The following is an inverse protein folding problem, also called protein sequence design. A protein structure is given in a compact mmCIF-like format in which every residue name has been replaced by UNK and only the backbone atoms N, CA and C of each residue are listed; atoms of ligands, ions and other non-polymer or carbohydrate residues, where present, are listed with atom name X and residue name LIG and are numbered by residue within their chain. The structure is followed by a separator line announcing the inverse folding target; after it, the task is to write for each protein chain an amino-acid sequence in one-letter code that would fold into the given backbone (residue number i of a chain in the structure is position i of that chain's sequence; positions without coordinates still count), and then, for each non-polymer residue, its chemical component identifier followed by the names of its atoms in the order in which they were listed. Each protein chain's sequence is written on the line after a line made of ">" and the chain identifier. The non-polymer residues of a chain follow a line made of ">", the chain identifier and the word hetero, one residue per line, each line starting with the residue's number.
data_IF_492616768775
#
_entry.id   IF_492616768775
#
_cell.length_a   1.000
_cell.length_b   1.000
_cell.length_c   1.000
_cell.angle_alpha   90.00
_cell.angle_beta   90.00
_cell.angle_gamma   90.00
#
_symmetry.space_group_name_H-M   'P 1'
#
loop_
_entity.id
_entity.type
_entity.pdbx_description
1 polymer ?
#
# COMPACT_ATOMS: atom_id res chain seq x y z
N UNK A 1 -5.69 22.82 15.06
CA UNK A 1 -4.77 24.32 14.68
C UNK A 1 -3.55 23.39 15.60
N UNK A 2 -2.12 23.23 15.21
CA UNK A 2 -1.22 22.76 16.16
C UNK A 2 0.07 23.85 15.97
N UNK A 3 0.21 24.22 17.38
CA UNK A 3 1.61 25.34 17.17
C UNK A 3 2.99 24.32 17.98
N UNK A 4 3.65 24.63 17.27
CA UNK A 4 5.09 24.22 17.77
C UNK A 4 5.45 25.26 18.51
N UNK A 5 6.00 25.26 19.96
CA UNK A 5 6.70 26.17 21.06
C UNK A 5 8.11 25.60 20.65
N UNK A 6 9.12 26.82 20.79
CA UNK A 6 10.32 26.08 20.95
C UNK A 6 11.69 26.59 20.64
N UNK A 7 11.63 27.54 19.53
CA UNK A 7 12.56 27.86 18.68
C UNK A 7 12.61 29.45 19.05
N UNK A 8 13.66 29.69 19.10
CA UNK A 8 14.22 31.11 19.15
C UNK A 8 14.25 31.82 17.86
N UNK A 9 13.56 32.92 18.00
CA UNK A 9 14.10 33.80 16.88
C UNK A 9 16.03 34.58 16.93
N UNK A 10 16.49 34.11 15.79
CA UNK A 10 17.70 34.37 15.61
C UNK A 10 18.04 36.11 15.68
N UNK A 11 17.50 36.45 15.53
CA UNK A 11 17.58 38.05 15.18
C UNK A 11 17.14 39.04 16.65
N UNK A 12 15.85 38.46 16.93
CA UNK A 12 15.00 38.98 18.53
C UNK A 12 15.61 37.83 19.51
N UNK A 13 16.38 37.37 19.66
CA UNK A 13 16.37 36.31 20.77
C UNK A 13 15.24 36.17 21.57
N UNK A 14 13.65 35.69 20.80
CA UNK A 14 12.91 35.70 21.76
C UNK A 14 12.01 34.59 21.38
N UNK A 15 11.59 33.90 22.52
CA UNK A 15 10.78 32.71 22.16
C UNK A 15 9.56 33.22 20.74
N UNK A 16 9.34 31.92 19.71
CA UNK A 16 9.04 32.01 18.80
C UNK A 16 7.68 30.73 17.93
N UNK A 17 6.39 31.10 18.57
CA UNK A 17 5.45 29.64 18.39
C UNK A 17 5.17 30.19 16.75
N UNK A 18 5.39 28.99 15.96
CA UNK A 18 4.45 29.14 14.77
C UNK A 18 3.55 28.04 14.64
N UNK A 19 2.76 28.40 13.92
CA UNK A 19 1.01 27.48 13.74
C UNK A 19 1.72 26.63 12.59
N UNK A 20 1.69 25.55 12.38
CA UNK A 20 1.88 24.36 11.50
C UNK A 20 0.78 24.02 10.60
N UNK A 21 -0.04 24.28 11.11
CA UNK A 21 -1.22 23.49 10.83
C UNK A 21 -2.53 24.21 10.85
N UNK A 22 -3.25 24.92 9.79
CA UNK A 22 -4.29 25.74 9.99
C UNK A 22 -5.92 24.85 10.92
N UNK A 23 -6.61 25.67 11.50
CA UNK A 23 -7.62 24.86 11.65
C UNK A 23 -8.56 24.56 11.23
N UNK A 24 -9.66 23.02 11.55
CA UNK A 24 -10.52 22.64 10.72
C UNK A 24 -11.61 22.39 11.46
N UNK A 25 -12.90 23.63 11.30
CA UNK A 25 -14.23 23.29 11.99
C UNK A 25 -14.92 22.28 11.33
N UNK A 26 -14.47 21.76 10.26
CA UNK A 26 -15.36 21.09 9.82
C UNK A 26 -15.20 19.47 10.16
N UNK A 27 -14.30 19.71 10.29
CA UNK A 27 -13.24 17.93 10.93
C UNK A 27 -14.67 17.45 11.73
N UNK A 28 -14.84 16.05 11.29
CA UNK A 28 -15.73 14.99 11.87
C UNK A 28 -14.72 13.95 12.68
N UNK A 29 -15.49 13.05 13.41
CA UNK A 29 -14.89 11.71 13.82
C UNK A 29 -15.16 11.02 12.97
N UNK A 30 -13.74 10.03 12.81
CA UNK A 30 -14.15 8.52 12.06
C UNK A 30 -15.27 7.85 12.83
N UNK A 31 -16.17 6.97 12.23
CA UNK A 31 -17.35 6.38 12.22
C UNK A 31 -17.02 4.78 11.69
N UNK A 32 -16.28 4.14 12.41
CA UNK A 32 -16.55 2.61 12.26
C UNK A 32 -16.95 1.43 13.22
N UNK A 33 -18.59 1.18 11.94
CA UNK A 33 -19.37 0.13 12.02
C UNK A 33 -18.85 -1.25 11.34
N UNK A 34 -18.60 -1.97 12.54
CA UNK A 34 -18.15 -3.80 12.14
C UNK A 34 -19.40 -4.72 12.13
N UNK A 35 -19.60 -5.68 11.43
CA UNK A 35 -20.29 -6.76 11.21
C UNK A 35 -19.68 -8.02 11.06
N UNK A 36 -19.64 -8.64 12.16
CA UNK A 36 -19.06 -9.99 12.29
C UNK A 36 -20.03 -11.30 12.45
N UNK A 37 -19.92 -12.39 11.76
CA UNK A 37 -20.35 -13.74 11.81
C UNK A 37 -19.50 -14.82 11.49
N UNK A 38 -19.38 -15.50 12.88
CA UNK A 38 -18.55 -16.60 13.01
C UNK A 38 -18.78 -17.85 13.22
N UNK A 39 -18.67 -18.95 13.28
CA UNK A 39 -18.90 -20.09 13.22
C UNK A 39 -17.20 -21.23 13.83
N UNK A 40 -17.31 -21.22 15.23
CA UNK A 40 -16.28 -22.26 15.43
C UNK A 40 -16.74 -23.58 15.42
N UNK A 41 -15.78 -24.73 15.14
CA UNK A 41 -16.41 -25.93 15.23
C UNK A 41 -15.29 -26.67 15.54
N UNK A 42 -15.41 -28.31 16.23
CA UNK A 42 -14.45 -29.39 16.75
C UNK A 42 -15.05 -30.76 16.14
N UNK A 43 -14.19 -31.02 15.43
CA UNK A 43 -15.19 -32.32 15.12
C UNK A 43 -13.89 -33.89 15.41
N UNK A 44 -13.87 -35.39 15.59
CA UNK A 44 -12.69 -36.42 15.93
C UNK A 44 -12.14 -36.03 17.18
N UNK A 45 -13.01 -35.79 18.61
CA UNK A 45 -12.84 -35.53 19.49
C UNK A 45 -11.64 -34.15 19.64
N UNK A 46 -11.75 -33.18 18.58
CA UNK A 46 -11.06 -31.91 18.59
C UNK A 46 -9.78 -32.23 17.74
N UNK A 47 -9.56 -33.14 17.69
CA UNK A 47 -8.22 -33.64 16.53
C UNK A 47 -8.61 -32.61 15.15
N UNK A 48 -9.72 -32.14 14.69
CA UNK A 48 -10.12 -31.22 13.67
C UNK A 48 -10.87 -30.56 14.24
N UNK A 49 -10.16 -28.91 14.49
CA UNK A 49 -10.80 -28.02 15.04
C UNK A 49 -10.81 -26.27 14.12
N UNK A 50 -11.22 -25.53 14.21
CA UNK A 50 -10.97 -24.00 13.87
C UNK A 50 -12.28 -22.77 14.06
N UNK A 51 -12.03 -21.99 13.09
CA UNK A 51 -13.33 -20.93 12.89
C UNK A 51 -13.28 -20.70 11.73
N UNK A 52 -14.54 -20.42 11.36
CA UNK A 52 -14.92 -19.72 10.10
C UNK A 52 -15.68 -17.90 10.18
N UNK A 53 -14.82 -17.04 9.70
CA UNK A 53 -15.62 -16.05 10.38
C UNK A 53 -15.66 -15.19 8.65
N UNK A 54 -16.79 -14.09 8.76
CA UNK A 54 -16.86 -13.44 7.75
C UNK A 54 -17.04 -11.84 7.98
N UNK A 55 -16.81 -10.86 7.99
CA UNK A 55 -16.93 -9.30 8.50
C UNK A 55 -16.86 -8.97 7.12
N UNK A 56 -17.87 -7.64 7.46
CA UNK A 56 -17.76 -6.66 6.54
C UNK A 56 -17.63 -5.12 7.70
N UNK A 57 -16.03 -4.07 7.59
CA UNK A 57 -15.87 -3.45 8.45
C UNK A 57 -15.92 -2.22 7.21
N UNK A 58 -17.07 -0.97 7.66
CA UNK A 58 -16.82 0.53 7.02
C UNK A 58 -16.74 1.37 8.16
N UNK A 59 -15.76 2.14 7.61
CA UNK A 59 -15.29 3.39 7.92
C UNK A 59 -15.63 4.20 7.27
N UNK A 60 -16.20 5.41 8.02
CA UNK A 60 -17.07 6.78 7.20
C UNK A 60 -16.06 8.42 7.98
N UNK A 61 -15.59 8.78 7.37
CA UNK A 61 -15.21 10.13 7.48
C UNK A 61 -13.70 9.92 8.13
N UNK A 62 -13.10 9.23 7.00
CA UNK A 62 -11.81 8.90 7.65
C UNK A 62 -11.01 10.30 6.84
N UNK A 63 -9.98 10.07 8.05
CA UNK A 63 -9.22 12.05 8.44
C UNK A 63 -7.63 11.42 7.10
N UNK A 64 -7.02 12.21 6.68
CA UNK A 64 -6.09 11.72 6.44
C UNK A 64 -5.58 13.30 5.76
N UNK A 65 -4.08 13.63 6.32
CA UNK A 65 -3.48 15.10 5.58
C UNK A 65 -3.86 15.01 4.08
N UNK A 66 -4.47 16.80 3.71
CA UNK A 66 -4.66 17.26 2.83
C UNK A 66 -3.61 18.18 2.45
N UNK A 67 -3.13 17.95 0.79
CA UNK A 67 -2.48 19.20 0.33
C UNK A 67 -3.19 20.72 -0.19
N UNK A 68 -2.96 21.47 0.67
CA UNK A 68 -3.39 23.16 0.38
C UNK A 68 -2.92 23.84 -0.49
N UNK A 69 -3.57 24.87 -0.96
CA UNK A 69 -3.09 25.68 -2.12
C UNK A 69 -2.22 26.60 -1.15
N UNK A 70 -0.81 26.84 -1.93
CA UNK A 70 0.66 27.45 -1.12
C UNK A 70 -0.03 29.18 -0.54
N UNK A 71 -1.14 29.86 -1.55
CA UNK A 71 -1.73 31.00 -1.03
C UNK A 71 -2.06 30.74 0.45
N UNK A 72 -2.25 29.77 0.57
CA UNK A 72 -2.98 29.62 2.35
C UNK A 72 -1.97 29.98 3.23
N UNK A 73 -0.41 29.80 2.68
CA UNK A 73 0.58 30.00 4.06
C UNK A 73 0.77 28.47 4.62
N UNK A 74 0.13 27.53 4.26
CA UNK A 74 0.31 26.02 4.89
C UNK A 74 0.40 25.05 3.81
N UNK A 75 0.80 23.56 4.14
CA UNK A 75 1.36 23.08 3.05
C UNK A 75 0.30 22.10 3.32
N UNK A 76 -0.09 22.01 4.73
CA UNK A 76 -1.40 20.91 4.14
C UNK A 76 -2.48 21.34 5.68
N UNK A 77 -3.47 20.21 5.72
CA UNK A 77 -3.97 20.45 7.00
C UNK A 77 -4.60 18.79 7.16
N UNK A 78 -5.52 18.58 8.17
CA UNK A 78 -6.00 17.46 8.57
C UNK A 78 -7.46 17.42 7.89
N UNK A 79 -8.00 16.75 7.23
CA UNK A 79 -9.31 16.90 7.05
C UNK A 79 -10.09 15.47 6.71
N UNK A 80 -11.49 15.38 6.65
CA UNK A 80 -12.00 14.20 6.52
C UNK A 80 -12.18 13.47 4.72
N UNK A 81 -11.89 12.95 4.29
CA UNK A 81 -10.90 12.71 2.97
C UNK A 81 -12.09 11.66 2.44
N UNK A 82 -12.20 10.46 2.95
CA UNK A 82 -13.10 8.93 2.49
C UNK A 82 -13.88 8.46 2.97
N UNK A 83 -14.69 7.18 2.29
CA UNK A 83 -15.48 6.37 3.68
C UNK A 83 -14.95 5.02 2.77
N UNK A 84 -14.73 4.15 3.23
CA UNK A 84 -14.04 2.90 3.57
C UNK A 84 -14.84 1.74 3.77
N UNK A 85 -14.96 0.38 2.86
CA UNK A 85 -14.93 -0.68 3.27
C UNK A 85 -14.14 -1.68 2.66
N UNK A 86 -14.47 -2.54 3.78
CA UNK A 86 -13.52 -4.08 4.06
C UNK A 86 -14.32 -5.07 4.56
N UNK A 87 -14.14 -5.61 3.29
CA UNK A 87 -14.96 -7.23 3.42
C UNK A 87 -14.01 -8.50 3.56
N UNK A 88 -14.16 -9.51 4.40
CA UNK A 88 -13.13 -10.54 4.36
C UNK A 88 -13.89 -11.76 5.15
N UNK A 89 -13.24 -12.48 5.07
CA UNK A 89 -13.37 -14.02 5.17
C UNK A 89 -12.03 -13.96 6.14
N UNK A 90 -11.91 -15.15 7.12
CA UNK A 90 -10.83 -15.49 8.11
C UNK A 90 -11.41 -17.24 8.24
N UNK A 91 -10.19 -18.06 7.81
CA UNK A 91 -10.67 -19.49 8.42
C UNK A 91 -9.62 -20.21 9.14
N UNK A 92 -9.53 -20.30 10.50
CA UNK A 92 -8.48 -21.34 10.85
C UNK A 92 -9.05 -22.42 11.07
N UNK A 93 -7.53 -23.18 10.43
CA UNK A 93 -7.44 -25.18 11.05
C UNK A 93 -6.80 -25.76 11.34
N UNK A 94 -7.10 -26.23 12.53
CA UNK A 94 -6.33 -27.22 12.97
C UNK A 94 -5.89 -28.64 13.12
N UNK A 95 -5.29 -29.46 12.64
CA UNK A 95 -5.65 -30.86 12.56
C UNK A 95 -4.69 -31.50 13.31
N UNK A 96 -4.37 -32.36 13.83
CA UNK A 96 -3.83 -33.54 14.94
C UNK A 96 -3.67 -34.76 14.18
N UNK A 97 -2.59 -34.61 13.07
CA UNK A 97 -2.60 -35.53 12.53
C UNK A 97 -2.07 -36.92 12.92
N UNK A 98 -1.42 -37.21 14.28
CA UNK A 98 -0.57 -38.26 15.33
C UNK A 98 -0.89 -37.40 16.65
N UNK A 99 -1.51 -38.07 17.70
CA UNK A 99 -1.88 -38.07 18.89
C UNK A 99 -1.09 -39.07 19.64
N UNK A 100 -0.16 -38.66 20.49
CA UNK A 100 0.75 -40.01 21.16
C UNK A 100 -0.12 -40.38 21.96
N UNK A 101 -0.05 -41.60 22.77
CA UNK A 101 -0.40 -42.67 23.82
C UNK A 101 0.48 -41.85 25.02
N UNK A 102 1.35 -42.00 24.61
CA UNK A 102 2.49 -41.42 26.02
C UNK A 102 3.70 -40.40 25.67
N UNK A 103 4.08 -40.13 26.75
CA UNK A 103 5.06 -38.25 26.90
C UNK A 103 6.08 -38.78 25.40
N UNK A 104 6.97 -40.19 24.92
CA UNK A 104 7.99 -40.12 24.00
C UNK A 104 7.19 -40.80 22.98
N UNK A 105 5.72 -40.25 22.38
CA UNK A 105 5.31 -41.03 21.09
C UNK A 105 5.49 -39.77 20.23
N UNK A 106 5.30 -40.18 18.77
CA UNK A 106 5.64 -39.44 17.69
C UNK A 106 3.85 -38.46 17.99
N UNK A 107 4.17 -37.17 17.97
CA UNK A 107 2.96 -36.29 17.49
C UNK A 107 3.19 -35.39 16.29
N UNK A 108 2.13 -34.85 15.37
CA UNK A 108 2.29 -33.87 14.33
C UNK A 108 0.81 -33.36 14.75
N UNK A 109 0.95 -31.69 14.92
CA UNK A 109 0.38 -30.96 14.69
C UNK A 109 0.03 -30.15 13.54
N UNK A 110 -0.79 -29.34 12.52
CA UNK A 110 -0.60 -28.38 11.73
C UNK A 110 -1.85 -27.61 12.11
N UNK A 111 -1.33 -25.91 11.91
CA UNK A 111 -2.59 -25.21 12.25
C UNK A 111 -2.40 -24.61 10.65
N UNK A 112 -3.32 -24.40 10.08
CA UNK A 112 -3.46 -23.24 8.77
C UNK A 112 -4.38 -22.03 9.30
N UNK A 113 -3.93 -20.74 8.87
CA UNK A 113 -4.49 -19.62 8.97
C UNK A 113 -4.99 -19.13 7.48
N UNK A 114 -5.97 -18.72 6.64
CA UNK A 114 -6.36 -18.17 5.64
C UNK A 114 -7.04 -16.53 5.83
N UNK A 115 -6.75 -15.58 5.28
CA UNK A 115 -7.38 -14.48 5.67
C UNK A 115 -7.53 -13.76 4.23
N UNK A 116 -8.78 -13.91 3.08
CA UNK A 116 -9.08 -13.05 2.51
C UNK A 116 -9.37 -11.60 2.72
N UNK A 117 -8.86 -10.52 2.15
CA UNK A 117 -9.78 -8.99 2.60
C UNK A 117 -10.25 -8.51 1.24
N UNK A 118 -10.93 -7.98 1.34
CA UNK A 118 -11.13 -6.72 -0.02
C UNK A 118 -11.96 -5.56 0.68
N UNK A 119 -10.93 -4.73 0.04
CA UNK A 119 -10.94 -3.32 0.73
C UNK A 119 -11.57 -2.35 -0.56
N UNK A 120 -12.15 -1.28 -0.25
CA UNK A 120 -12.67 -0.46 -1.32
C UNK A 120 -13.36 1.01 -0.74
N UNK A 121 -13.10 2.06 -2.05
CA UNK A 121 -13.29 3.25 -1.70
C UNK A 121 -14.45 3.53 -2.18
N UNK A 122 -15.59 3.74 -1.06
CA UNK A 122 -16.80 3.99 -1.52
C UNK A 122 -17.10 5.26 -1.75
N UNK A 123 -16.88 6.69 -0.82
CA UNK A 123 -16.79 7.64 -1.79
C UNK A 123 -15.70 8.75 -1.06
N UNK A 124 -15.32 9.45 -1.51
CA UNK A 124 -14.64 10.50 -1.43
C UNK A 124 -14.74 12.18 -2.00
N UNK A 125 -14.60 12.71 -0.70
CA UNK A 125 -14.87 14.15 -0.04
C UNK A 125 -14.63 14.84 -1.11
N UNK A 126 -13.66 14.80 -1.47
CA UNK A 126 -12.27 15.87 -2.76
C UNK A 126 -11.88 14.85 -3.44
N UNK A 127 -12.77 14.11 -5.06
CA UNK A 127 -11.82 13.38 -5.72
C UNK A 127 -10.64 14.33 -6.47
N UNK A 128 -10.06 13.67 -6.53
CA UNK A 128 -8.68 14.02 -7.66
C UNK A 128 -8.91 14.50 -8.63
N UNK A 129 -8.88 15.27 -9.40
CA UNK A 129 -8.71 15.71 -10.70
C UNK A 129 -7.78 15.85 -11.22
N UNK A 130 -6.41 16.36 -11.28
CA UNK A 130 -4.94 16.00 -11.65
C UNK A 130 -4.61 14.29 -11.35
N UNK A 131 -3.51 14.42 -12.43
CA UNK A 131 -2.95 12.94 -12.02
C UNK A 131 -2.21 12.51 -10.90
N UNK A 132 -1.19 13.81 -10.70
CA UNK A 132 -0.27 14.06 -9.69
C UNK A 132 -1.32 13.99 -8.23
N UNK A 133 -2.62 14.57 -7.89
CA UNK A 133 -2.86 14.71 -6.56
C UNK A 133 -3.35 12.92 -6.39
N UNK A 134 -3.67 12.19 -7.55
CA UNK A 134 -4.42 10.84 -7.24
C UNK A 134 -3.24 9.52 -7.07
N UNK A 135 -2.14 10.21 -7.73
CA UNK A 135 -1.03 9.35 -7.10
C UNK A 135 -0.33 9.97 -5.54
N UNK A 136 -0.41 11.06 -5.09
CA UNK A 136 -0.20 11.36 -4.04
C UNK A 136 -0.79 10.86 -2.90
N UNK A 137 -2.49 10.80 -3.05
CA UNK A 137 -3.39 10.14 -2.08
C UNK A 137 -4.54 9.50 -2.98
N UNK A 138 -3.89 8.19 -3.03
CA UNK A 138 -4.80 7.03 -3.94
C UNK A 138 -6.12 6.84 -3.64
N UNK A 139 -7.04 8.09 -3.06
CA UNK A 139 -8.58 7.68 -2.85
C UNK A 139 -9.02 7.90 -4.19
N UNK A 140 -9.58 6.57 -4.83
CA UNK A 140 -10.49 6.78 -5.83
C UNK A 140 -11.39 5.81 -5.68
N UNK A 141 -12.95 6.98 -5.84
CA UNK A 141 -13.86 6.00 -5.64
C UNK A 141 -14.40 4.91 -6.44
N UNK A 142 -14.15 3.37 -5.51
CA UNK A 142 -14.82 2.23 -6.67
C UNK A 142 -13.53 1.25 -6.78
N UNK A 143 -12.28 2.13 -6.70
CA UNK A 143 -10.53 0.91 -6.32
C UNK A 143 -10.27 0.88 -4.97
N UNK A 144 -9.42 0.43 -4.24
CA UNK A 144 -8.59 -0.28 -3.26
C UNK A 144 -8.00 0.64 -2.52
N UNK A 145 -7.99 1.10 -1.39
CA UNK A 145 -7.17 2.48 -0.58
C UNK A 145 -5.53 2.33 -0.87
N UNK A 146 -5.00 1.45 -1.06
CA UNK A 146 -3.73 1.54 -2.01
C UNK A 146 -3.41 0.98 -2.73
N UNK A 147 -4.35 1.63 -4.03
CA UNK A 147 -4.45 1.53 -5.38
C UNK A 147 -3.20 1.81 -5.68
N UNK A 148 -2.32 1.07 -7.09
CA UNK A 148 -1.45 1.53 -7.97
C UNK A 148 -1.35 2.08 -8.89
N UNK A 149 -1.26 3.39 -9.18
CA UNK A 149 -1.64 4.11 -10.35
C UNK A 149 -0.42 4.91 -11.26
N UNK A 150 -0.21 4.27 -12.23
CA UNK A 150 0.90 4.54 -13.00
C UNK A 150 0.34 5.19 -14.42
N UNK A 151 1.49 6.03 -14.57
CA UNK A 151 1.33 7.01 -16.09
C UNK A 151 1.76 6.07 -17.39
N UNK A 152 1.36 6.38 -17.97
CA UNK A 152 1.21 5.18 -19.22
C UNK A 152 2.22 6.04 -20.02
N UNK A 153 3.26 5.07 -20.17
CA UNK A 153 4.41 5.23 -20.85
C UNK A 153 4.57 5.56 -22.37
N UNK A 154 5.04 6.56 -23.13
CA UNK A 154 4.59 6.67 -24.49
C UNK A 154 5.36 6.66 -25.58
N UNK A 155 7.30 6.41 -24.69
CA UNK A 155 8.36 6.29 -25.39
C UNK A 155 9.13 7.08 -24.85
N UNK A 156 10.28 7.34 -25.49
CA UNK A 156 11.54 8.43 -25.08
C UNK A 156 11.21 9.65 -26.61
N UNK A 157 11.52 10.70 -26.46
CA UNK A 157 11.75 11.72 -27.19
C UNK A 157 12.96 11.62 -27.61
N UNK A 158 12.83 11.67 -29.31
CA UNK A 158 13.95 11.73 -29.92
C UNK A 158 14.11 13.14 -30.51
N UNK A 159 13.38 14.14 -30.48
CA UNK A 159 13.46 15.36 -30.77
C UNK A 159 14.86 16.39 -30.56
N UNK A 160 15.06 17.53 -31.40
CA UNK A 160 16.64 18.19 -30.53
C UNK A 160 15.90 18.64 -29.38
N UNK A 161 16.88 18.76 -28.41
CA UNK A 161 16.60 19.44 -26.95
C UNK A 161 15.73 19.24 -26.20
N UNK A 162 15.00 17.56 -26.97
CA UNK A 162 14.37 17.20 -25.65
C UNK A 162 14.63 15.51 -26.02
N UNK A 163 15.73 15.21 -25.74
CA UNK A 163 16.41 13.82 -26.12
C UNK A 163 17.03 13.06 -25.10
N UNK A 164 16.19 12.02 -25.03
CA UNK A 164 16.38 11.20 -23.93
C UNK A 164 15.80 11.13 -23.17
N UNK A 165 14.47 11.91 -22.73
CA UNK A 165 13.13 12.58 -22.10
C UNK A 165 11.93 11.81 -22.30
N UNK A 166 11.50 10.97 -21.15
CA UNK A 166 10.59 9.89 -20.86
C UNK A 166 9.10 11.03 -21.67
N UNK A 167 8.38 10.23 -22.42
CA UNK A 167 7.13 10.84 -22.41
C UNK A 167 5.92 9.34 -22.44
N UNK A 168 4.63 10.67 -21.66
CA UNK A 168 3.87 10.11 -21.23
C UNK A 168 2.41 9.88 -21.90
N UNK A 169 1.31 9.29 -22.43
CA UNK A 169 0.10 9.61 -22.61
C UNK A 169 -0.82 10.55 -21.80
N UNK A 170 -0.95 11.59 -22.41
CA UNK A 170 -2.06 12.79 -21.88
C UNK A 170 -3.37 12.68 -22.83
N UNK A 171 -4.31 13.35 -22.26
CA UNK A 171 -6.04 13.55 -22.89
C UNK A 171 -5.70 13.31 -24.22
N UNK A 172 -6.74 12.29 -25.10
CA UNK A 172 -7.00 12.91 -26.70
C UNK A 172 -5.60 12.01 -27.28
N UNK A 173 -5.09 11.28 -26.47
CA UNK A 173 -3.91 10.50 -27.21
C UNK A 173 -2.47 11.03 -27.41
N UNK A 174 -2.31 12.86 -26.66
CA UNK A 174 -1.26 13.53 -27.47
C UNK A 174 -0.42 12.79 -26.00
N UNK A 175 1.02 13.25 -26.25
CA UNK A 175 2.03 13.02 -25.44
C UNK A 175 2.65 14.17 -24.59
N UNK A 176 3.39 13.94 -23.26
CA UNK A 176 3.72 15.31 -22.75
C UNK A 176 5.27 14.03 -21.73
N UNK A 177 6.01 15.32 -21.64
CA UNK A 177 7.16 15.19 -20.30
C UNK A 177 6.33 15.41 -18.83
N UNK A 178 5.00 16.24 -18.72
CA UNK A 178 4.88 16.36 -17.18
C UNK A 178 3.02 15.76 -17.87
N UNK A 179 2.91 14.63 -17.38
CA UNK A 179 1.65 13.86 -17.54
C UNK A 179 0.95 14.41 -16.21
N UNK A 180 1.40 14.95 -14.70
CA UNK A 180 1.03 15.43 -13.76
C UNK A 180 -0.09 15.79 -13.71
N UNK A 181 -0.12 17.22 -14.55
CA UNK A 181 -1.17 18.06 -14.43
C UNK A 181 -2.53 17.89 -15.00
N UNK A 182 -2.39 16.44 -16.29
CA UNK A 182 -3.59 16.02 -17.05
C UNK A 182 -4.56 15.51 -15.96
N UNK A 183 -5.66 15.49 -16.55
CA UNK A 183 -6.97 14.27 -15.83
C UNK A 183 -5.79 13.11 -14.92
N UNK A 184 -6.87 12.87 -14.02
CA UNK A 184 -7.04 11.58 -13.53
C UNK A 184 -7.02 10.14 -14.56
N UNK A 185 -7.70 10.50 -15.51
CA UNK A 185 -8.40 9.49 -16.52
C UNK A 185 -7.73 8.92 -17.44
N UNK A 186 -6.40 9.19 -17.79
CA UNK A 186 -4.80 9.42 -18.45
C UNK A 186 -4.30 8.12 -17.36
N UNK A 187 -4.49 7.78 -16.21
CA UNK A 187 -3.75 6.43 -15.37
C UNK A 187 -4.19 5.47 -15.14
N UNK A 188 -3.63 4.59 -15.43
CA UNK A 188 -3.93 2.81 -15.36
C UNK A 188 -3.92 2.24 -13.97
N UNK A 189 -4.76 2.02 -13.86
CA UNK A 189 -4.88 0.73 -12.76
C UNK A 189 -4.17 -0.38 -12.76
N UNK A 190 -3.15 -0.31 -12.19
CA UNK A 190 -1.70 -1.29 -11.81
C UNK A 190 -2.02 -2.05 -10.97
N UNK A 191 -3.23 -2.19 -10.04
CA UNK A 191 -3.11 -3.48 -9.08
C UNK A 191 -2.94 -2.61 -7.50
N UNK A 192 -2.96 -3.61 -6.34
CA UNK A 192 -2.97 -2.86 -5.13
C UNK A 192 -2.18 -3.25 -4.48
N UNK A 193 -1.51 -2.21 -3.17
CA UNK A 193 -0.26 -2.54 -2.68
C UNK A 193 0.16 -3.60 -1.61
N UNK A 194 -1.35 -4.08 -0.97
CA UNK A 194 -1.51 -4.91 -0.05
C UNK A 194 -2.02 -6.11 -0.61
N UNK A 195 -1.71 -7.43 -0.15
CA UNK A 195 -2.02 -8.35 -0.03
C UNK A 195 -3.28 -8.65 -0.10
N UNK A 196 -4.40 -9.58 -0.85
CA UNK A 196 -5.49 -9.90 -0.65
C UNK A 196 -5.47 -11.27 -0.14
N UNK A 197 -4.74 -11.89 0.24
CA UNK A 197 -5.19 -13.42 0.49
C UNK A 197 -3.41 -13.09 1.24
N UNK A 198 -3.72 -13.98 2.28
CA UNK A 198 -2.43 -14.19 3.81
C UNK A 198 -2.78 -15.61 4.01
N UNK A 199 -1.87 -16.61 3.90
CA UNK A 199 -2.12 -17.70 4.24
C UNK A 199 -0.95 -18.30 5.00
N UNK A 200 -1.32 -18.67 6.30
CA UNK A 200 -0.30 -19.32 7.01
C UNK A 200 -0.03 -20.52 7.47
N UNK A 201 0.33 -21.53 7.42
CA UNK A 201 1.01 -22.92 7.77
C UNK A 201 2.03 -23.16 8.65
N UNK A 202 1.49 -23.51 10.02
CA UNK A 202 2.27 -23.62 11.30
C UNK A 202 2.51 -25.49 11.09
N UNK A 203 3.59 -26.03 11.57
CA UNK A 203 3.56 -27.47 11.69
C UNK A 203 4.73 -27.43 12.71
N UNK A 204 4.57 -28.18 13.93
CA UNK A 204 4.72 -29.07 15.02
C UNK A 204 4.89 -30.52 14.90
N UNK A 205 6.12 -31.09 15.09
CA UNK A 205 5.99 -32.23 15.48
C UNK A 205 7.22 -32.86 16.50
N UNK A 206 6.55 -33.07 17.38
CA UNK A 206 7.35 -33.97 18.60
C UNK A 206 7.57 -34.91 18.49
N UNK A 207 8.80 -35.95 18.77
CA UNK A 207 9.09 -37.63 19.09
C UNK A 207 10.20 -37.35 20.20
N UNK A 208 10.15 -38.05 20.70
CA UNK A 208 11.10 -38.35 21.87
C UNK A 208 11.70 -37.63 22.84
N UNK A 209 11.13 -36.61 22.96
CA UNK A 209 11.61 -35.07 23.57
C UNK A 209 12.69 -34.38 22.57
N UNK A 210 12.35 -34.50 21.45
CA UNK A 210 12.98 -33.53 20.07
C UNK A 210 11.55 -32.91 19.44
N UNK A 211 11.44 -31.61 19.22
CA UNK A 211 10.55 -30.86 18.71
C UNK A 211 11.24 -30.04 17.44
N UNK A 212 10.48 -30.74 16.39
CA UNK A 212 11.13 -29.64 15.03
C UNK A 212 9.20 -28.58 14.66
N UNK A 213 9.58 -26.93 14.74
CA UNK A 213 8.69 -26.51 14.38
C UNK A 213 9.06 -25.96 13.16
N UNK A 214 8.02 -25.41 12.09
CA UNK A 214 7.99 -24.49 11.00
C UNK A 214 7.27 -24.05 10.11
N UNK A 215 7.35 -22.62 9.85
CA UNK A 215 5.90 -21.85 9.37
C UNK A 215 6.05 -21.58 7.78
N UNK A 216 5.21 -21.63 7.29
CA UNK A 216 5.36 -21.54 5.94
C UNK A 216 4.40 -19.94 5.82
N UNK A 217 4.46 -18.84 5.05
CA UNK A 217 3.67 -17.65 4.53
C UNK A 217 3.89 -17.40 3.72
N UNK A 218 2.86 -17.43 3.06
CA UNK A 218 2.20 -16.83 1.37
C UNK A 218 1.63 -15.59 1.30
N UNK A 219 1.98 -14.68 1.13
CA UNK A 219 1.60 -13.52 0.70
C UNK A 219 0.82 -13.01 -0.81
N UNK A 220 -0.68 -13.32 -1.28
CA UNK A 220 -0.76 -13.23 -2.42
C UNK A 220 -1.85 -11.87 -3.34
N UNK A 221 -1.82 -11.89 -4.58
CA UNK A 221 -2.43 -10.73 -4.58
C UNK A 221 -2.30 -8.96 -4.47
N UNK A 222 -1.22 -8.98 -4.31
CA UNK A 222 -0.46 -7.88 -3.95
C UNK A 222 0.36 -7.07 -5.56
N UNK A 223 0.51 -6.32 -5.48
CA UNK A 223 1.37 -5.59 -6.74
C UNK A 223 3.00 -4.58 -5.99
N UNK A 224 3.65 -4.56 -6.50
CA UNK A 224 4.51 -3.40 -6.08
C UNK A 224 5.17 -2.45 -7.82
N UNK A 225 5.87 -1.62 -7.37
CA UNK A 225 6.16 -1.02 -8.44
C UNK A 225 7.60 -1.61 -8.84
N UNK A 226 8.03 -1.79 -9.47
CA UNK A 226 9.80 -2.50 -9.74
C UNK A 226 10.03 -0.93 -9.79
N UNK A 227 11.58 -0.88 -8.65
CA UNK A 227 12.04 0.53 -8.36
C UNK A 227 13.90 0.07 -9.25
N UNK A 228 13.64 0.97 -10.27
CA UNK A 228 14.68 1.10 -10.90
C UNK A 228 15.92 1.16 -9.73
N UNK A 229 17.26 0.18 -9.21
CA UNK A 229 17.74 0.52 -8.65
C UNK A 229 18.93 2.24 -9.39
N UNK A 230 18.45 2.93 -8.29
CA UNK A 230 18.91 4.42 -8.60
C UNK A 230 19.96 4.87 -8.18
N UNK A 231 20.98 3.94 -7.39
CA UNK A 231 22.19 3.68 -7.25
C UNK A 231 23.53 3.82 -7.97
N UNK A 232 23.19 4.45 -9.14
CA UNK A 232 24.21 4.19 -10.37
C UNK A 232 24.74 6.13 -10.05
N UNK A 233 23.77 6.73 -9.64
CA UNK A 233 24.45 8.25 -9.87
C UNK A 233 25.17 9.03 -8.42
N UNK A 234 25.15 8.06 -7.71
CA UNK A 234 26.06 8.30 -5.70
C UNK A 234 27.15 7.58 -6.88
N UNK A 235 27.87 8.50 -6.98
CA UNK A 235 29.72 8.83 -7.43
C UNK A 235 30.44 7.56 -6.45
N UNK A 236 30.28 6.19 -5.99
CA UNK A 236 30.96 5.72 -5.57
C UNK A 236 31.82 4.58 -6.83
N UNK A 237 32.87 4.55 -7.23
CA UNK A 237 33.57 3.76 -8.21
C UNK A 237 33.37 2.30 -7.90
N UNK A 238 33.23 1.85 -6.67
CA UNK A 238 33.01 0.41 -6.32
C UNK A 238 31.58 -0.26 -6.27
N UNK A 239 30.96 0.47 -7.15
CA UNK A 239 29.14 -0.25 -7.52
C UNK A 239 28.97 -0.58 -8.48
N UNK A 240 28.90 -2.02 -8.64
CA UNK A 240 28.61 -2.61 -10.09
C UNK A 240 27.25 -2.30 -10.65
N UNK A 241 27.58 -1.37 -12.00
CA UNK A 241 26.70 -0.82 -12.93
C UNK A 241 25.53 -2.09 -12.93
N UNK A 242 23.98 -1.90 -12.68
CA UNK A 242 23.18 -2.76 -13.15
C UNK A 242 22.95 -2.86 -14.51
N UNK A 243 23.09 -4.27 -14.95
CA UNK A 243 22.84 -4.54 -16.60
C UNK A 243 21.89 -3.96 -17.25
N UNK A 244 20.53 -3.44 -16.68
CA UNK A 244 19.65 -2.47 -17.08
C UNK A 244 20.13 -1.24 -17.64
N UNK A 245 21.35 -0.55 -17.13
CA UNK A 245 21.65 0.76 -18.17
C UNK A 245 22.75 0.24 -19.25
N UNK A 246 23.12 -0.81 -19.17
CA UNK A 246 23.65 -1.06 -20.42
C UNK A 246 22.96 -0.96 -21.52
N UNK A 247 21.57 -0.86 -21.31
CA UNK A 247 20.55 -1.25 -22.72
C UNK A 247 19.59 -0.18 -22.70
N UNK A 248 19.75 1.14 -21.91
CA UNK A 248 19.64 2.36 -21.86
C UNK A 248 19.76 2.71 -23.28
N UNK A 249 18.37 3.62 -23.32
CA UNK A 249 18.48 4.60 -24.37
C UNK A 249 19.35 5.40 -24.87
N UNK A 250 19.97 5.24 -25.88
CA UNK A 250 21.08 6.47 -26.63
C UNK A 250 20.57 6.62 -28.46
N UNK A 251 20.99 7.53 -28.63
CA UNK A 251 20.70 7.84 -30.02
C UNK A 251 20.87 6.96 -31.30
N UNK A 252 21.94 6.01 -30.80
CA UNK A 252 22.49 4.48 -31.65
C UNK A 252 21.31 3.34 -30.96
N UNK A 253 21.30 3.27 -29.98
CA UNK A 253 20.24 2.46 -28.98
C UNK A 253 19.03 2.96 -28.50
N UNK A 254 17.66 2.59 -29.43
CA UNK A 254 16.64 3.00 -29.07
C UNK A 254 16.01 1.92 -28.31
N UNK A 255 16.17 1.91 -27.10
CA UNK A 255 15.71 0.81 -26.10
C UNK A 255 14.62 1.75 -25.52
N UNK A 256 13.77 0.76 -25.15
CA UNK A 256 12.32 1.37 -24.14
C UNK A 256 12.92 1.88 -22.80
N UNK A 257 14.12 1.73 -22.30
CA UNK A 257 14.29 1.72 -21.04
C UNK A 257 15.17 3.08 -21.32
N UNK A 258 14.51 4.35 -19.98
CA UNK A 258 14.86 5.19 -19.73
C UNK A 258 16.28 5.56 -19.28
#
# INVERSE_FOLDING_TARGET
>A
MTASSGDINSTTNLPVASISSPANPDLRWEQNRTTNVGLDYGFMSYRLRGSLDYYVKTGKDIFAPITLDPTTGFSSMVANVASIRNNGIELAIGYDWFVPGNRRGFSWTTNLTVTYNKNKVLEVENPATRAYDLVSLPYKTGYPVNALWAYRFAGIDDRPGLVGQSMYYVENGNTSHNAGSASVDVLEFGGQSDPKAIVGMDNQLRWNGLSLGFLLVYYGGHKMFAQPKSEVFESSWDSPLNIVYLNSWTPENHSDVP
#
